data_IF_469117710697
#
_entry.id   IF_469117710697
#
_cell.length_a   1.000
_cell.length_b   1.000
_cell.length_c   1.000
_cell.angle_alpha   90.00
_cell.angle_beta   90.00
_cell.angle_gamma   90.00
#
_symmetry.space_group_name_H-M   'P 1'
#
loop_
_entity.id
_entity.type
_entity.pdbx_description
1 polymer ?
#
# COMPACT_ATOMS: atom_id res chain seq x y z
N UNK A 1 5.06 -0.84 -20.74
CA UNK A 1 4.80 -0.69 -19.33
C UNK A 1 5.79 0.69 -18.57
N UNK A 2 4.96 1.62 -18.35
CA UNK A 2 5.94 2.49 -17.69
C UNK A 2 5.59 2.67 -16.13
N UNK A 3 6.97 1.81 -15.65
CA UNK A 3 6.93 2.09 -14.08
C UNK A 3 7.06 3.24 -13.28
N UNK A 4 6.32 3.44 -12.26
CA UNK A 4 6.34 4.66 -11.55
C UNK A 4 7.39 4.97 -10.80
N UNK A 5 8.32 3.83 -10.36
CA UNK A 5 9.38 3.88 -9.09
C UNK A 5 9.61 2.49 -9.43
N UNK A 6 11.35 2.61 -9.33
CA UNK A 6 12.09 1.19 -8.94
C UNK A 6 12.85 1.66 -7.76
N UNK A 7 12.70 0.43 -6.98
CA UNK A 7 13.60 0.32 -5.65
C UNK A 7 14.49 -0.79 -5.39
N UNK A 8 15.93 -0.50 -5.84
CA UNK A 8 16.67 -1.29 -6.29
C UNK A 8 18.15 -1.42 -4.73
N UNK A 9 17.91 -2.59 -4.23
CA UNK A 9 18.88 -3.12 -2.91
C UNK A 9 20.00 -3.05 -3.66
N UNK A 10 20.93 -3.59 -2.72
CA UNK A 10 22.31 -3.75 -2.66
C UNK A 10 22.60 -5.15 -3.52
N UNK A 11 21.51 -5.81 -3.21
CA UNK A 11 21.86 -7.27 -3.47
C UNK A 11 21.47 -7.17 -5.14
N UNK A 12 20.72 -6.24 -5.79
CA UNK A 12 21.10 -6.03 -6.81
C UNK A 12 19.29 -6.44 -7.53
N UNK A 13 18.38 -6.53 -6.38
CA UNK A 13 17.04 -6.96 -6.51
C UNK A 13 15.97 -5.41 -6.96
N UNK A 14 15.50 -5.35 -7.78
CA UNK A 14 14.54 -4.00 -8.29
C UNK A 14 13.16 -4.52 -7.99
N UNK A 15 12.74 -3.87 -7.10
CA UNK A 15 11.19 -3.37 -7.04
C UNK A 15 10.29 -2.64 -7.80
N UNK A 16 9.60 -1.97 -8.87
CA UNK A 16 8.88 -1.48 -9.28
C UNK A 16 7.33 -1.63 -9.12
N UNK A 17 6.60 -0.47 -9.66
CA UNK A 17 5.52 -0.15 -9.41
C UNK A 17 4.69 0.40 -10.67
N UNK A 18 3.57 0.23 -10.92
CA UNK A 18 2.66 0.60 -12.22
C UNK A 18 1.59 1.08 -11.51
N UNK A 19 0.31 1.82 -12.06
CA UNK A 19 -0.89 1.72 -12.27
C UNK A 19 -1.60 0.43 -12.41
N UNK A 20 -2.62 -0.30 -11.82
CA UNK A 20 -3.56 -1.43 -12.18
C UNK A 20 -4.20 -1.16 -13.07
N UNK A 21 -3.82 -2.41 -14.05
CA UNK A 21 -4.84 -2.16 -15.61
C UNK A 21 -5.63 -3.59 -15.36
N UNK A 22 -7.00 -3.26 -16.58
CA UNK A 22 -7.41 -4.17 -16.56
C UNK A 22 -7.08 -5.50 -17.09
N UNK A 23 -5.79 -5.91 -17.50
CA UNK A 23 -5.06 -6.96 -17.88
C UNK A 23 -4.53 -7.37 -16.55
N UNK A 24 -4.39 -6.86 -15.29
CA UNK A 24 -4.10 -7.60 -14.03
C UNK A 24 -5.05 -8.42 -13.42
N UNK A 25 -6.17 -8.17 -14.35
CA UNK A 25 -7.36 -8.88 -13.24
C UNK A 25 -7.25 -10.62 -13.49
N UNK A 26 -6.78 -11.09 -14.04
CA UNK A 26 -6.34 -12.61 -13.86
C UNK A 26 -5.07 -12.97 -12.81
N UNK A 27 -4.24 -12.17 -12.72
CA UNK A 27 -3.39 -12.14 -11.40
C UNK A 27 -3.95 -12.01 -10.52
N UNK A 28 -4.50 -10.50 -10.03
CA UNK A 28 -5.37 -10.53 -9.20
C UNK A 28 -6.45 -11.25 -8.33
N UNK A 29 -7.52 -12.02 -9.16
CA UNK A 29 -8.42 -12.89 -9.42
C UNK A 29 -7.71 -14.25 -8.57
N UNK A 30 -6.62 -14.36 -9.48
CA UNK A 30 -5.51 -16.04 -8.61
C UNK A 30 -5.46 -15.52 -7.13
N UNK A 31 -4.61 -14.04 -6.75
CA UNK A 31 -4.28 -13.84 -5.79
C UNK A 31 -5.52 -13.80 -5.02
N UNK A 32 -6.39 -13.17 -4.91
CA UNK A 32 -7.72 -12.93 -4.28
C UNK A 32 -8.67 -14.61 -3.54
N UNK A 33 -8.47 -15.33 -4.18
CA UNK A 33 -8.60 -16.74 -3.85
C UNK A 33 -7.71 -17.79 -2.96
N UNK A 34 -6.26 -16.86 -2.89
CA UNK A 34 -5.24 -17.83 -1.97
C UNK A 34 -5.31 -17.64 -0.59
N UNK A 35 -4.91 -18.68 0.28
CA UNK A 35 -5.64 -19.10 1.03
C UNK A 35 -4.69 -18.02 2.53
N UNK A 36 -3.70 -17.27 2.16
CA UNK A 36 -3.09 -16.82 2.66
C UNK A 36 -3.58 -15.02 2.83
N UNK A 37 -4.70 -14.62 1.53
CA UNK A 37 -4.93 -13.51 1.32
C UNK A 37 -6.27 -13.42 1.45
N UNK A 38 -7.63 -14.14 1.13
CA UNK A 38 -9.03 -14.34 1.14
C UNK A 38 -9.54 -13.37 3.09
N UNK A 39 -9.09 -14.56 3.56
CA UNK A 39 -9.10 -14.34 5.80
C UNK A 39 -9.35 -12.31 5.38
N UNK A 40 -8.55 -12.08 4.50
CA UNK A 40 -8.31 -10.49 5.06
C UNK A 40 -9.12 -9.64 4.02
N UNK A 41 -8.47 -9.73 2.76
CA UNK A 41 -9.07 -9.16 1.56
C UNK A 41 -10.88 -9.19 1.19
N UNK A 42 -11.40 -10.95 1.19
CA UNK A 42 -12.87 -10.97 1.08
C UNK A 42 -13.08 -10.60 0.12
N UNK A 43 -11.96 -10.60 -1.12
CA UNK A 43 -12.57 -10.41 -2.71
C UNK A 43 -12.05 -11.77 -3.33
N UNK A 44 -12.48 -12.96 -2.81
CA UNK A 44 -12.29 -14.28 -3.58
C UNK A 44 -13.58 -14.68 -4.10
N UNK A 45 -14.18 -13.45 -5.30
CA UNK A 45 -14.95 -13.20 -5.48
C UNK A 45 -15.30 -13.99 -7.47
N UNK A 46 -16.25 -14.55 -7.63
CA UNK A 46 -16.39 -14.50 -9.41
C UNK A 46 -16.00 -13.83 -10.19
N UNK A 47 -15.27 -14.35 -11.14
CA UNK A 47 -14.30 -13.17 -12.28
C UNK A 47 -15.21 -12.29 -12.92
N UNK A 48 -16.35 -12.40 -12.90
CA UNK A 48 -17.22 -11.01 -13.67
C UNK A 48 -17.26 -10.27 -12.58
N UNK A 49 -17.22 -10.20 -11.26
CA UNK A 49 -17.47 -9.78 -9.84
C UNK A 49 -15.90 -8.85 -9.55
N UNK A 50 -14.90 -9.43 -9.81
CA UNK A 50 -13.94 -8.79 -9.57
C UNK A 50 -13.04 -7.85 -10.96
N UNK A 51 -13.75 -8.28 -12.01
CA UNK A 51 -13.61 -7.64 -12.94
C UNK A 51 -13.79 -6.14 -12.83
N UNK A 52 -15.36 -6.43 -12.63
CA UNK A 52 -16.07 -5.17 -11.96
C UNK A 52 -15.80 -4.14 -10.91
N UNK A 53 -14.66 -4.73 -9.57
CA UNK A 53 -14.08 -4.17 -8.71
C UNK A 53 -12.96 -3.91 -9.10
N UNK A 54 -11.89 -4.26 -10.38
CA UNK A 54 -11.02 -3.72 -10.67
C UNK A 54 -11.06 -2.87 -11.07
N UNK A 55 -12.02 -2.83 -11.98
CA UNK A 55 -12.47 -2.06 -13.16
C UNK A 55 -13.05 -0.18 -12.16
N UNK A 56 -14.47 -0.37 -10.84
CA UNK A 56 -14.27 0.53 -10.04
C UNK A 56 -12.93 1.14 -8.98
N UNK A 57 -12.25 0.09 -9.15
CA UNK A 57 -10.65 1.05 -8.63
C UNK A 57 -10.10 1.48 -8.99
N UNK A 58 -9.47 1.13 -10.38
CA UNK A 58 -9.03 1.73 -11.49
C UNK A 58 -9.85 3.75 -11.53
N UNK A 59 -11.05 3.53 -11.50
CA UNK A 59 -11.86 4.96 -12.48
C UNK A 59 -12.43 5.61 -10.68
N UNK A 60 -11.32 5.19 -9.22
CA UNK A 60 -12.01 5.66 -8.11
C UNK A 60 -11.48 7.08 -8.02
N UNK A 61 -11.94 7.97 -7.52
CA UNK A 61 -11.60 9.53 -7.10
C UNK A 61 -11.10 9.55 -5.98
N UNK A 62 -11.57 8.43 -4.94
CA UNK A 62 -10.81 8.70 -3.56
C UNK A 62 -9.91 7.52 -3.36
N UNK A 63 -9.31 6.59 -4.48
CA UNK A 63 -7.93 5.90 -3.98
C UNK A 63 -7.35 5.42 -5.40
N UNK A 64 -6.03 5.23 -5.55
CA UNK A 64 -4.93 4.71 -6.52
C UNK A 64 -4.93 3.41 -6.22
N UNK A 65 -4.10 2.47 -7.39
CA UNK A 65 -4.17 1.25 -7.10
C UNK A 65 -2.74 0.62 -7.82
N UNK A 66 -2.20 0.11 -7.63
CA UNK A 66 -0.99 0.04 -8.32
C UNK A 66 -0.58 -1.56 -8.27
N UNK A 67 0.13 -2.22 -9.11
CA UNK A 67 0.98 -3.54 -8.89
C UNK A 67 2.20 -3.06 -9.13
N UNK A 68 3.21 -4.28 -8.10
CA UNK A 68 4.17 -4.11 -7.78
C UNK A 68 4.99 -5.43 -8.58
N UNK A 69 6.07 -5.36 -9.29
CA UNK A 69 6.80 -6.27 -9.75
C UNK A 69 8.45 -6.34 -9.10
N UNK A 70 8.88 -7.84 -8.84
CA UNK A 70 9.75 -8.02 -8.34
C UNK A 70 11.05 -8.29 -9.53
N UNK A 71 11.94 -7.74 -9.93
CA UNK A 71 12.47 -8.05 -11.37
C UNK A 71 11.24 -8.99 -12.59
N UNK A 72 10.85 -7.84 -13.07
CA UNK A 72 9.44 -7.96 -13.89
C UNK A 72 8.41 -8.97 -13.67
N UNK A 73 8.27 -9.97 -12.35
CA UNK A 73 7.66 -10.94 -11.46
C UNK A 73 6.35 -10.43 -10.77
N UNK A 74 4.79 -10.13 -10.99
CA UNK A 74 4.06 -9.53 -10.29
C UNK A 74 4.03 -10.30 -8.99
N UNK A 75 4.36 -9.33 -7.64
CA UNK A 75 4.81 -9.60 -6.52
C UNK A 75 4.11 -9.04 -4.70
N UNK A 76 3.46 -8.34 -5.98
CA UNK A 76 2.42 -7.16 -4.59
C UNK A 76 1.22 -6.46 -5.25
N UNK A 77 0.07 -5.63 -4.57
CA UNK A 77 -0.70 -5.02 -4.57
C UNK A 77 -1.46 -4.09 -3.85
N UNK A 78 -0.83 -2.79 -4.57
CA UNK A 78 -0.64 -1.78 -3.32
C UNK A 78 -2.16 -0.62 -3.40
N UNK A 79 -2.79 -0.11 -2.61
CA UNK A 79 -3.51 1.26 -2.57
C UNK A 79 -3.46 2.20 -1.55
N UNK A 80 -3.29 3.14 -2.26
CA UNK A 80 -3.24 4.50 -1.61
C UNK A 80 -4.76 5.22 -1.45
N UNK A 81 -4.86 5.34 -0.55
CA UNK A 81 -5.99 6.16 -0.35
C UNK A 81 -6.95 7.26 0.62
N UNK A 82 -7.66 8.22 0.57
CA UNK A 82 -8.22 9.38 0.75
C UNK A 82 -8.96 9.07 2.56
N UNK A 83 -7.81 9.04 3.36
CA UNK A 83 -8.32 9.05 5.06
C UNK A 83 -9.90 9.39 5.23
N UNK A 84 -10.38 10.61 4.39
CA UNK A 84 -11.49 11.23 4.89
C UNK A 84 -12.85 10.66 4.18
N UNK A 85 -12.25 10.01 3.58
CA UNK A 85 -13.53 9.15 2.66
C UNK A 85 -13.88 7.88 2.78
N UNK A 86 -12.76 7.26 3.97
CA UNK A 86 -12.63 6.08 4.27
C UNK A 86 -13.04 5.60 5.53
N UNK A 87 -14.00 4.90 6.45
CA UNK A 87 -14.42 5.01 7.52
C UNK A 87 -13.76 4.99 8.67
N UNK A 88 -12.27 4.89 8.22
CA UNK A 88 -11.33 5.00 9.51
C UNK A 88 -10.91 6.24 9.79
N UNK A 89 -11.86 7.36 9.04
CA UNK A 89 -11.93 8.59 9.92
C UNK A 89 -12.33 8.90 11.21
N UNK A 90 -12.91 7.80 11.82
CA UNK A 90 -13.84 7.96 12.92
C UNK A 90 -13.14 7.38 13.74
N UNK A 91 -11.81 7.10 13.44
CA UNK A 91 -11.27 5.89 14.92
C UNK A 91 -9.65 6.66 15.37
N UNK A 92 -9.49 8.05 14.77
CA UNK A 92 -8.15 8.69 15.13
C UNK A 92 -8.52 10.15 14.61
N UNK A 93 -7.97 11.52 15.05
CA UNK A 93 -7.57 12.15 14.58
C UNK A 93 -7.07 12.53 13.32
N UNK A 94 -7.90 12.67 12.02
CA UNK A 94 -6.78 13.36 11.07
C UNK A 94 -6.31 14.72 11.10
N UNK A 95 -5.18 13.91 10.09
CA UNK A 95 -3.77 15.48 10.22
C UNK A 95 -4.02 15.68 8.76
N UNK A 96 -3.12 16.68 8.40
CA UNK A 96 -3.05 17.09 6.87
C UNK A 96 -1.76 16.10 6.42
N UNK A 97 -2.22 16.40 4.87
CA UNK A 97 -1.32 15.38 4.49
C UNK A 97 -1.26 13.81 5.36
N UNK A 98 -2.42 13.09 5.76
CA UNK A 98 -2.40 11.61 5.95
C UNK A 98 -3.21 10.93 4.88
N UNK A 99 -2.71 9.92 4.70
CA UNK A 99 -2.74 8.96 3.59
C UNK A 99 -3.62 7.27 3.98
N UNK A 100 -4.52 7.16 3.38
CA UNK A 100 -4.66 5.38 3.49
C UNK A 100 -4.03 4.40 2.44
N UNK A 101 -3.32 3.16 3.59
CA UNK A 101 -2.91 1.61 2.89
C UNK A 101 -3.68 0.72 2.87
N UNK A 102 -3.43 -0.11 1.85
CA UNK A 102 -3.57 -1.43 1.73
C UNK A 102 -2.08 -2.13 0.87
N UNK A 103 -1.63 -3.18 1.68
CA UNK A 103 -0.55 -3.67 1.62
C UNK A 103 -1.07 -5.24 0.80
N UNK A 104 -0.59 -5.84 -0.08
CA UNK A 104 -1.20 -7.19 -0.39
C UNK A 104 0.68 -7.81 -0.80
N UNK A 105 0.94 -8.77 -0.42
CA UNK A 105 1.87 -9.75 -0.87
C UNK A 105 0.95 -10.70 -1.95
N UNK A 106 1.45 -10.87 -3.38
CA UNK A 106 0.42 -11.83 -3.61
C UNK A 106 1.15 -13.38 -3.57
N UNK A 107 2.71 -13.72 -4.22
CA UNK A 107 3.33 -14.87 -4.11
C UNK A 107 3.04 -15.53 -2.71
N UNK A 108 2.81 -16.58 -1.97
CA UNK A 108 2.91 -17.05 -1.21
C UNK A 108 4.58 -17.54 -0.73
N UNK A 109 5.34 -17.57 -1.53
CA UNK A 109 6.91 -18.15 -1.30
C UNK A 109 7.53 -16.92 -0.55
N UNK A 110 6.90 -15.49 -0.87
CA UNK A 110 7.54 -14.02 -0.40
C UNK A 110 7.13 -13.35 0.72
N UNK A 111 6.68 -14.44 1.99
CA UNK A 111 5.95 -14.30 3.00
C UNK A 111 6.97 -14.95 3.83
N UNK A 112 8.34 -15.14 3.34
CA UNK A 112 9.40 -15.00 4.55
C UNK A 112 10.02 -14.08 5.30
N UNK A 113 10.71 -13.81 6.18
CA UNK A 113 11.14 -12.60 6.73
C UNK A 113 11.73 -11.65 6.02
N UNK A 114 12.59 -11.97 5.21
CA UNK A 114 13.66 -11.64 4.36
C UNK A 114 12.85 -10.48 3.22
N UNK A 115 12.35 -11.27 2.30
CA UNK A 115 11.44 -11.01 0.79
C UNK A 115 10.34 -9.95 1.62
N UNK A 116 9.19 -10.81 2.49
CA UNK A 116 8.25 -9.82 2.81
C UNK A 116 8.20 -8.31 3.71
N UNK A 117 9.80 -8.19 4.39
CA UNK A 117 10.06 -6.79 4.86
C UNK A 117 10.71 -6.20 3.79
N UNK A 118 11.30 -6.60 2.47
CA UNK A 118 11.53 -6.14 1.29
C UNK A 118 10.64 -5.53 0.97
N UNK A 119 9.60 -6.40 0.15
CA UNK A 119 8.89 -5.86 -0.71
C UNK A 119 7.26 -5.15 0.52
N UNK A 120 7.03 -4.85 1.65
CA UNK A 120 6.41 -3.93 2.53
C UNK A 120 7.14 -2.65 2.75
N UNK A 121 8.09 -2.66 3.18
CA UNK A 121 9.15 -1.92 2.80
C UNK A 121 9.11 -0.73 1.53
N UNK A 122 9.67 -1.75 0.42
CA UNK A 122 9.14 -0.84 -0.91
C UNK A 122 7.52 -0.07 -1.12
N UNK A 123 7.09 -1.00 -0.47
CA UNK A 123 5.16 -0.62 -0.73
C UNK A 123 5.04 0.86 0.13
N UNK A 124 5.92 0.85 1.38
CA UNK A 124 5.63 1.70 1.89
C UNK A 124 6.19 3.05 1.47
N UNK A 125 7.45 2.66 1.19
CA UNK A 125 8.57 3.82 1.07
C UNK A 125 7.36 4.41 -0.64
N UNK A 126 7.08 3.53 -1.44
CA UNK A 126 6.64 3.97 -2.90
C UNK A 126 5.14 4.75 -2.14
N UNK A 127 4.36 4.32 -1.59
CA UNK A 127 3.47 5.51 -1.09
C UNK A 127 3.73 6.99 -0.51
N UNK A 128 4.46 7.27 0.19
CA UNK A 128 4.98 7.74 1.02
C UNK A 128 5.33 9.14 -0.14
N UNK A 129 6.21 8.46 -1.22
CA UNK A 129 7.02 9.36 -2.54
C UNK A 129 5.66 10.00 -3.22
N UNK A 130 4.89 8.85 -3.70
CA UNK A 130 3.66 9.05 -4.65
C UNK A 130 2.93 9.91 -4.27
N UNK A 131 2.39 10.05 -2.82
CA UNK A 131 1.37 10.62 -2.07
C UNK A 131 2.03 12.39 -1.58
N UNK A 132 3.36 12.23 -1.26
CA UNK A 132 3.84 13.63 -0.69
C UNK A 132 3.17 13.29 1.08
N UNK A 133 2.69 11.84 1.40
CA UNK A 133 2.36 11.93 2.52
C UNK A 133 2.85 11.95 3.75
N UNK A 134 2.69 12.92 4.99
CA UNK A 134 3.20 12.96 6.03
C UNK A 134 2.97 11.45 7.05
N UNK A 135 1.85 10.82 6.91
CA UNK A 135 1.58 9.71 7.53
C UNK A 135 0.89 8.26 6.66
N UNK A 136 1.44 6.91 7.20
CA UNK A 136 0.46 6.32 6.01
C UNK A 136 -0.38 5.27 7.30
N UNK A 137 -1.37 5.48 7.29
CA UNK A 137 -2.35 5.02 8.34
C UNK A 137 -3.08 3.59 7.15
N UNK A 138 -3.33 2.70 8.13
CA UNK A 138 -3.30 1.33 8.15
C UNK A 138 -4.18 0.93 9.45
N UNK A 139 -5.08 -0.30 9.00
CA UNK A 139 -5.70 -1.00 9.71
C UNK A 139 -6.24 -2.46 9.20
N UNK A 140 -4.66 -3.29 9.69
CA UNK A 140 -4.49 -4.63 9.39
C UNK A 140 -5.46 -5.29 10.51
N UNK A 141 -5.50 -6.73 9.72
CA UNK A 141 -6.19 -7.34 11.12
C UNK A 141 -5.84 -7.82 11.91
N UNK A 142 -6.11 -7.80 13.42
CA UNK A 142 -5.48 -7.80 14.59
C UNK A 142 -4.60 -9.25 14.57
N UNK A 143 -5.02 -10.35 13.76
CA UNK A 143 -4.25 -11.52 13.38
C UNK A 143 -3.00 -11.29 12.74
N UNK A 144 -3.10 -10.25 12.22
CA UNK A 144 -1.82 -10.42 10.75
C UNK A 144 -0.34 -10.29 11.44
N UNK A 145 -0.09 -11.32 11.65
CA UNK A 145 0.88 -11.92 12.58
C UNK A 145 2.40 -11.34 11.28
N UNK A 146 2.34 -10.79 9.78
CA UNK A 146 3.27 -10.88 8.69
C UNK A 146 3.68 -8.98 8.90
N UNK A 147 2.29 -8.52 8.69
CA UNK A 147 2.88 -6.64 8.01
C UNK A 147 2.80 -5.87 9.62
N UNK A 148 1.97 -6.37 10.48
CA UNK A 148 2.23 -5.60 12.13
C UNK A 148 3.49 -5.53 12.59
N UNK A 149 4.22 -6.78 12.55
CA UNK A 149 5.99 -7.12 12.90
C UNK A 149 6.35 -6.36 12.04
N UNK A 150 6.54 -5.85 10.90
CA UNK A 150 7.11 -5.66 9.31
C UNK A 150 6.98 -3.74 9.54
N UNK A 151 5.91 -3.49 9.52
CA UNK A 151 5.30 -2.17 9.98
C UNK A 151 6.07 -1.50 11.51
N UNK A 152 5.56 -2.14 12.37
CA UNK A 152 6.40 -1.95 13.56
C UNK A 152 8.24 -1.66 13.27
N UNK A 153 8.57 -2.54 12.78
CA UNK A 153 10.31 -2.32 12.14
C UNK A 153 10.61 -1.21 11.77
N UNK A 154 9.57 -0.98 10.48
CA UNK A 154 9.91 -0.07 9.83
C UNK A 154 9.10 1.26 10.25
N UNK A 155 9.24 1.41 11.78
CA UNK A 155 8.98 2.81 12.27
C UNK A 155 7.61 2.96 12.83
N UNK A 156 6.60 2.39 12.10
CA UNK A 156 5.04 2.68 12.22
C UNK A 156 4.76 2.16 14.05
N UNK A 157 3.67 2.97 14.27
CA UNK A 157 3.22 3.31 15.60
C UNK A 157 2.26 1.84 15.84
N UNK A 158 1.62 1.06 16.20
CA UNK A 158 0.09 0.41 16.50
C UNK A 158 -0.47 1.42 17.97
N UNK A 159 -1.59 1.79 17.47
CA UNK A 159 -2.18 3.18 18.07
C UNK A 159 -2.84 2.39 19.32
N UNK A 160 -3.78 1.45 18.77
CA UNK A 160 -4.93 0.90 19.32
C UNK A 160 -5.81 -0.09 18.62
N UNK A 161 -6.00 -1.19 19.07
CA UNK A 161 -7.06 -1.92 18.15
C UNK A 161 -8.57 -1.15 18.32
N UNK A 162 -9.06 -1.83 16.97
CA UNK A 162 -10.49 -0.60 16.90
C UNK A 162 -11.50 -1.53 16.33
N UNK A 163 -12.49 -1.98 15.80
CA UNK A 163 -13.41 -2.22 15.10
C UNK A 163 -14.26 -1.44 14.12
N UNK A 164 -13.27 -2.02 13.11
CA UNK A 164 -13.99 -0.92 11.48
C UNK A 164 -14.46 -2.41 10.73
N UNK A 165 -16.50 -1.44 10.62
CA UNK A 165 -17.32 -2.93 9.77
C UNK A 165 -16.71 -3.80 10.69
N UNK A 166 -17.00 -4.80 10.01
CA UNK A 166 -17.02 -6.46 10.92
C UNK A 166 -15.46 -6.67 11.12
N UNK A 167 -14.31 -5.83 10.77
CA UNK A 167 -13.47 -6.56 11.08
C UNK A 167 -12.48 -5.57 11.93
N UNK A 168 -12.15 -6.80 13.22
CA UNK A 168 -11.07 -6.01 14.05
C UNK A 168 -9.87 -6.02 13.59
N UNK A 169 -9.69 -4.98 14.07
CA UNK A 169 -7.98 -4.48 13.38
C UNK A 169 -6.96 -3.19 14.24
N UNK A 170 -6.01 -3.61 14.00
CA UNK A 170 -5.06 -2.80 14.36
C UNK A 170 -5.08 -1.45 13.92
N UNK A 171 -5.45 -0.17 14.63
CA UNK A 171 -4.53 1.00 14.01
C UNK A 171 -3.45 0.97 14.14
N UNK A 172 -2.76 1.36 12.81
CA UNK A 172 -1.20 1.40 12.60
C UNK A 172 -1.33 2.96 11.90
N UNK A 173 0.13 3.77 12.54
CA UNK A 173 0.39 5.05 11.81
C UNK A 173 2.16 5.00 11.56
N UNK A 174 1.92 4.93 10.29
CA UNK A 174 3.69 5.10 9.75
C UNK A 174 4.03 6.23 9.32
N UNK A 175 4.98 6.95 10.61
CA UNK A 175 5.19 8.38 10.39
C UNK A 175 6.10 8.37 9.05
N UNK A 176 6.30 9.35 8.20
CA UNK A 176 7.64 9.78 7.07
C UNK A 176 8.81 9.29 7.68
N UNK A 177 8.79 10.66 8.60
CA UNK A 177 10.52 10.98 9.16
C UNK A 177 10.79 9.79 9.80
N UNK A 178 9.90 8.98 10.55
CA UNK A 178 10.34 7.64 11.48
C UNK A 178 10.75 6.46 10.62
N UNK A 179 10.01 6.70 9.07
CA UNK A 179 10.15 5.76 8.35
C UNK A 179 11.70 5.72 7.58
N UNK A 180 11.68 6.72 7.28
CA UNK A 180 12.96 6.95 6.55
C UNK A 180 14.15 6.70 7.53
N UNK A 181 13.86 7.53 8.94
CA UNK A 181 14.86 7.07 9.53
C UNK A 181 15.21 5.74 10.21
N UNK A 182 14.58 4.77 10.18
CA UNK A 182 14.43 3.34 10.44
C UNK A 182 15.58 2.84 9.00
N UNK A 183 15.13 3.23 7.63
CA UNK A 183 15.41 2.36 6.37
C UNK A 183 16.79 2.98 6.20
N UNK A 184 17.17 4.20 6.63
CA UNK A 184 18.75 4.47 6.71
C UNK A 184 19.77 3.67 7.64
N UNK A 185 19.07 3.59 8.64
CA UNK A 185 19.98 3.03 9.39
C UNK A 185 19.96 1.59 8.99
N UNK A 186 19.25 0.85 7.97
CA UNK A 186 19.10 -0.73 7.59
C UNK A 186 20.20 -0.92 6.25
N UNK A 187 21.36 -0.38 5.93
CA UNK A 187 22.44 0.04 5.31
C UNK A 187 21.96 -0.57 3.62
N UNK A 188 20.38 0.09 3.52
CA UNK A 188 19.79 -0.41 2.21
C UNK A 188 20.03 1.17 1.26
N UNK A 189 21.04 1.19 0.53
CA UNK A 189 21.03 1.95 -0.24
C UNK A 189 19.75 1.63 -1.89
N UNK A 190 18.89 2.46 -1.68
CA UNK A 190 17.57 2.06 -2.48
C UNK A 190 17.78 3.51 -3.34
N UNK A 191 18.04 3.40 -4.30
CA UNK A 191 17.63 4.24 -5.67
C UNK A 191 16.35 4.46 -6.39
N UNK A 192 15.82 6.03 -6.34
CA UNK A 192 14.32 5.88 -6.64
C UNK A 192 14.46 7.24 -7.59
N UNK A 193 13.73 6.19 -8.90
CA UNK A 193 12.97 7.13 -10.12
C UNK A 193 11.89 7.04 -10.22
N UNK A 194 10.96 8.11 -10.07
CA UNK A 194 10.21 8.69 -10.59
C UNK A 194 10.11 8.38 -12.05
N UNK A 195 9.89 7.76 -12.76
CA UNK A 195 9.57 7.69 -14.46
C UNK A 195 8.53 8.65 -15.19
N UNK A 196 7.62 8.74 -14.44
CA UNK A 196 6.32 9.57 -14.58
C UNK A 196 5.59 10.20 -12.78
N UNK A 197 5.18 11.74 -13.18
CA UNK A 197 5.17 12.25 -12.30
C UNK A 197 3.02 12.28 -12.58
N UNK A 198 1.98 11.25 -11.99
CA UNK A 198 0.87 11.42 -12.65
C UNK A 198 0.07 12.74 -12.84
N UNK A 199 -0.97 12.86 -13.92
CA UNK A 199 -1.09 14.10 -14.53
C UNK A 199 -2.27 15.12 -13.25
N UNK A 200 -2.17 16.52 -13.73
CA UNK A 200 -2.84 17.50 -13.34
C UNK A 200 -3.74 17.21 -11.84
N UNK A 201 -4.70 15.85 -12.26
CA UNK A 201 -5.99 15.57 -11.52
C UNK A 201 -5.19 15.39 -9.62
N UNK A 202 -4.22 14.90 -9.50
CA UNK A 202 -3.38 14.92 -8.55
C UNK A 202 -2.76 16.02 -7.83
N UNK A 203 -2.48 17.20 -8.72
CA UNK A 203 -2.40 18.33 -7.77
C UNK A 203 -4.13 18.40 -7.43
N UNK A 204 -4.10 18.63 -7.21
CA UNK A 204 -6.20 18.97 -6.86
C UNK A 204 -6.72 17.71 -5.93
N UNK A 205 -5.80 16.45 -5.85
CA UNK A 205 -6.03 15.92 -4.50
C UNK A 205 -5.54 16.33 -3.63
N UNK A 206 -4.35 16.50 -3.76
CA UNK A 206 -2.87 17.29 -2.82
C UNK A 206 -3.69 18.51 -2.44
N UNK A 207 -4.03 19.41 -2.77
CA UNK A 207 -4.15 20.64 -2.47
C UNK A 207 -5.24 20.50 -1.65
N UNK A 208 -6.41 20.02 -1.93
CA UNK A 208 -7.49 19.00 -1.08
C UNK A 208 -7.18 18.62 0.22
N UNK A 209 -6.07 17.62 0.18
CA UNK A 209 -5.33 17.06 1.31
C UNK A 209 -4.53 18.13 1.81
N UNK A 210 -3.88 18.71 1.21
CA UNK A 210 -2.68 20.17 2.28
C UNK A 210 -4.03 21.29 2.64
N UNK A 211 -5.07 21.55 2.67
CA UNK A 211 -5.52 22.34 3.22
C UNK A 211 -6.97 21.87 4.43
N UNK A 212 -6.85 20.87 4.09
CA UNK A 212 -7.45 19.95 5.50
C UNK A 212 -8.60 20.89 5.46
N UNK A 213 -9.36 20.46 4.17
CA UNK A 213 -10.68 21.06 4.06
C UNK A 213 -11.68 21.65 5.46
N UNK A 214 -11.91 22.48 5.18
CA UNK A 214 -12.94 23.80 6.21
C UNK A 214 -14.06 22.70 6.60
#
# INVERSE_FOLDING_TARGET
MAFECSITEESGRTISFRPVNEEDVPILHKWMHQKHIYPFWKLNLPLEEIKIWVKNSISSRHKRVFMGYLNDEPVCYVIGYDVRQDPIRHFYSIEPRDMGMHLLIGPRRLLNKEDGETIIRAMTWFLFEKFGANRMIGEPDYRNRIVIPILKKLGANVVKEIQINEKRAKLVIANRNEFHQNISDSNITSSFHLLNSPDHEWEVFNEAVKHGSS
#
